data_IF_396904543756
#
_entry.id   IF_396904543756
#
_cell.length_a   1.000
_cell.length_b   1.000
_cell.length_c   1.000
_cell.angle_alpha   90.00
_cell.angle_beta   90.00
_cell.angle_gamma   90.00
#
_symmetry.space_group_name_H-M   'P 1'
#
loop_
_entity.id
_entity.type
_entity.pdbx_description
1 polymer ?
#
# COMPACT_ATOMS: atom_id res chain seq x y z
N UNK A 1 14.41 -7.60 16.37
CA UNK A 1 15.13 -6.92 15.76
C UNK A 1 14.74 -6.49 14.53
N UNK A 2 14.89 -4.98 13.85
CA UNK A 2 14.00 -5.17 12.16
C UNK A 2 14.94 -4.84 11.98
N UNK A 3 14.65 -5.85 10.60
CA UNK A 3 15.48 -5.79 9.21
C UNK A 3 15.49 -4.28 8.35
N UNK A 4 16.53 -3.98 8.72
CA UNK A 4 16.27 -2.10 7.92
C UNK A 4 16.57 -2.59 5.97
N UNK A 5 17.27 -3.49 5.74
CA UNK A 5 17.54 -3.21 4.03
C UNK A 5 16.18 -3.89 3.79
N UNK A 6 15.38 -5.00 4.11
CA UNK A 6 14.04 -5.46 3.66
C UNK A 6 13.47 -4.31 3.56
N UNK A 7 12.81 -3.43 4.69
CA UNK A 7 12.54 -2.51 5.07
C UNK A 7 12.20 -1.34 3.82
N UNK A 8 13.89 -1.06 3.35
CA UNK A 8 14.31 -0.46 2.23
C UNK A 8 13.50 -0.60 1.35
N UNK A 9 14.12 -2.49 0.86
CA UNK A 9 13.27 -3.12 -0.46
C UNK A 9 12.21 -2.70 -0.60
N UNK A 10 11.22 -2.60 0.36
CA UNK A 10 9.95 -2.62 -0.09
C UNK A 10 9.48 -1.09 0.37
N UNK A 11 10.16 -0.16 -0.33
CA UNK A 11 10.14 1.17 0.05
C UNK A 11 10.51 1.76 -1.40
N UNK A 12 10.20 1.24 -2.10
CA UNK A 12 10.98 1.77 -3.69
C UNK A 12 11.88 3.45 -3.56
N UNK A 13 10.58 4.25 -2.89
CA UNK A 13 11.24 5.81 -2.63
C UNK A 13 12.62 5.50 -1.84
N UNK A 14 13.05 5.00 -1.03
CA UNK A 14 14.10 4.90 -0.35
C UNK A 14 15.39 5.29 -1.39
N UNK A 15 15.13 4.31 -2.81
CA UNK A 15 16.30 4.80 -3.55
C UNK A 15 16.53 6.06 -4.64
N UNK A 16 15.60 6.47 -4.01
CA UNK A 16 15.47 7.63 -4.73
C UNK A 16 16.00 9.04 -4.25
N UNK A 17 16.65 9.27 -2.89
CA UNK A 17 16.74 9.76 -2.12
C UNK A 17 16.48 10.46 -0.69
N UNK A 18 16.90 10.82 0.08
CA UNK A 18 16.51 10.79 1.69
C UNK A 18 15.63 11.84 1.42
N UNK A 19 14.24 11.05 2.01
CA UNK A 19 12.88 11.78 2.81
C UNK A 19 12.61 12.25 3.82
N UNK A 20 12.66 13.30 4.27
CA UNK A 20 12.65 13.52 5.59
C UNK A 20 11.31 14.48 6.00
N UNK A 21 10.63 14.25 5.23
CA UNK A 21 9.13 14.78 5.41
C UNK A 21 8.07 14.05 5.79
N UNK A 22 8.19 12.75 6.33
CA UNK A 22 7.82 11.77 6.61
C UNK A 22 6.55 12.27 7.83
N UNK A 23 6.43 13.73 8.64
CA UNK A 23 5.39 13.99 9.14
C UNK A 23 4.14 14.49 8.74
N UNK A 24 4.46 14.78 6.80
CA UNK A 24 3.38 15.16 6.36
C UNK A 24 2.95 13.91 5.41
N UNK A 25 3.79 12.91 4.70
CA UNK A 25 3.44 11.71 3.83
C UNK A 25 4.48 10.85 4.29
N UNK A 26 4.41 9.80 4.92
CA UNK A 26 5.30 8.91 4.58
C UNK A 26 5.20 8.28 3.27
N UNK A 27 6.40 7.48 2.51
CA UNK A 27 6.77 6.67 0.96
C UNK A 27 5.96 5.61 1.68
N UNK A 28 5.63 5.62 0.14
CA UNK A 28 4.19 4.37 -0.50
C UNK A 28 5.18 2.91 -0.07
N UNK A 29 5.30 1.87 0.88
CA UNK A 29 5.74 0.48 0.57
C UNK A 29 4.80 -0.10 -0.59
N UNK A 30 5.87 -1.24 -1.24
CA UNK A 30 5.25 -1.78 -2.29
C UNK A 30 4.08 -2.57 -2.12
N UNK A 31 4.04 -3.91 -0.72
CA UNK A 31 2.49 -4.41 -0.97
C UNK A 31 1.05 -3.76 -0.33
N UNK A 32 1.61 -1.85 0.30
CA UNK A 32 0.51 -1.03 0.37
C UNK A 32 0.15 -0.53 -1.36
N UNK A 33 1.06 -0.48 -2.26
CA UNK A 33 0.67 0.16 -3.27
C UNK A 33 -0.17 -1.09 -4.08
N UNK A 34 0.35 -2.35 -3.57
CA UNK A 34 -0.15 -3.32 -4.51
C UNK A 34 -1.74 -3.65 -4.22
N UNK A 35 -1.93 -3.63 -2.80
CA UNK A 35 -3.23 -3.52 -2.29
C UNK A 35 -4.06 -2.25 -3.24
N UNK A 36 -3.74 -1.23 -2.71
CA UNK A 36 -4.29 -0.35 -3.49
C UNK A 36 -4.95 -0.23 -5.35
N UNK A 37 -3.62 -0.76 -5.54
CA UNK A 37 -3.92 -0.80 -7.42
C UNK A 37 -4.63 -1.81 -7.54
N UNK A 38 -5.02 -3.36 -6.54
CA UNK A 38 -5.55 -4.10 -6.95
C UNK A 38 -7.38 -4.12 -6.65
N UNK A 39 -7.77 -3.31 -5.70
CA UNK A 39 -8.54 -2.63 -5.02
C UNK A 39 -9.05 -1.57 -6.66
N UNK A 40 -8.44 -0.54 -7.28
CA UNK A 40 -9.02 -0.01 -8.16
C UNK A 40 -8.95 -0.53 -9.33
N UNK A 41 -8.24 -1.67 -9.94
CA UNK A 41 -8.39 -2.47 -10.69
C UNK A 41 -9.93 -3.65 -10.83
N UNK A 42 -9.93 -3.85 -9.53
CA UNK A 42 -11.53 -4.37 -9.42
C UNK A 42 -12.75 -3.65 -9.41
N UNK A 43 -12.85 -2.40 -8.87
CA UNK A 43 -14.02 -1.26 -9.23
C UNK A 43 -14.62 -1.12 -10.11
N UNK A 44 -13.98 -1.16 -11.86
CA UNK A 44 -14.50 -1.13 -12.96
C UNK A 44 -15.25 -2.44 -13.51
N UNK A 45 -15.14 -3.63 -12.75
CA UNK A 45 -15.54 -4.74 -12.63
C UNK A 45 -16.71 -4.98 -11.98
N UNK A 46 -17.17 -5.15 -10.54
CA UNK A 46 -18.10 -4.54 -9.64
C UNK A 46 -18.51 -3.43 -9.22
N UNK A 47 -18.24 -2.30 -9.34
CA UNK A 47 -18.97 -0.95 -9.06
C UNK A 47 -18.48 -0.72 -7.58
N UNK A 48 -17.88 0.52 -7.49
CA UNK A 48 -17.38 1.38 -6.42
C UNK A 48 -18.20 0.92 -5.11
N UNK A 49 -19.33 0.69 -5.00
CA UNK A 49 -20.05 0.17 -3.66
C UNK A 49 -19.99 -1.26 -3.53
N UNK A 50 -19.62 -1.95 -4.33
CA UNK A 50 -19.92 -3.87 -4.15
C UNK A 50 -17.57 -3.88 -3.77
N UNK A 51 -16.70 -3.10 -4.18
CA UNK A 51 -15.44 -3.54 -4.16
C UNK A 51 -15.17 -3.31 -2.86
N UNK A 52 -15.66 -2.22 -1.98
CA UNK A 52 -15.42 -2.39 -0.48
C UNK A 52 -15.52 -3.53 -0.08
N UNK A 53 -17.02 -3.84 -0.07
CA UNK A 53 -18.04 -4.90 0.61
C UNK A 53 -16.56 -6.21 0.54
N UNK A 54 -16.13 -6.48 -0.71
CA UNK A 54 -15.59 -7.56 -1.07
C UNK A 54 -14.12 -7.27 -0.77
N UNK A 55 -13.62 -6.08 -0.17
CA UNK A 55 -12.06 -6.37 0.60
C UNK A 55 -12.19 -6.25 2.28
N UNK A 56 -13.49 -5.89 2.63
CA UNK A 56 -13.82 -5.62 3.87
C UNK A 56 -12.95 -7.04 4.50
N UNK A 57 -13.33 -8.14 4.33
CA UNK A 57 -12.96 -9.86 4.74
C UNK A 57 -11.47 -9.52 5.12
N UNK A 58 -10.26 -9.48 3.94
CA UNK A 58 -9.18 -8.86 3.92
C UNK A 58 -8.95 -7.91 4.99
N UNK A 59 -9.59 -6.92 5.32
CA UNK A 59 -9.07 -5.80 6.14
C UNK A 59 -9.18 -6.28 7.39
N UNK A 60 -10.59 -6.72 7.74
CA UNK A 60 -11.13 -7.38 8.92
C UNK A 60 -10.03 -8.45 9.68
N UNK A 61 -9.21 -9.34 8.82
CA UNK A 61 -8.35 -10.44 9.10
C UNK A 61 -7.15 -9.90 9.73
N UNK A 62 -6.57 -8.70 9.93
CA UNK A 62 -5.91 -7.83 10.84
C UNK A 62 -5.56 -7.65 11.76
#
# INVERSE_FOLDING_TARGET
MIDIDRVRADTPGCAHGVHVDNAGAALMLDPVLAAVRAHLDHEPRVGGCEAPRRAAPALDAF
#
